data_IF_082852384679
#
_entry.id   IF_082852384679
#
_cell.length_a   1.000
_cell.length_b   1.000
_cell.length_c   1.000
_cell.angle_alpha   90.00
_cell.angle_beta   90.00
_cell.angle_gamma   90.00
#
_symmetry.space_group_name_H-M   'P 1'
#
loop_
_entity.id
_entity.type
_entity.pdbx_description
1 polymer ?
#
# COMPACT_ATOMS: atom_id res chain seq x y z
N UNK A 1 -8.06 -3.31 -19.78
CA UNK A 1 -7.25 -3.54 -18.12
C UNK A 1 -8.24 -2.81 -16.90
N UNK A 2 -8.38 -3.91 -16.10
CA UNK A 2 -8.57 -3.42 -14.73
C UNK A 2 -7.21 -2.34 -14.17
N UNK A 3 -8.05 -1.38 -13.84
CA UNK A 3 -7.00 0.00 -13.36
C UNK A 3 -6.54 -0.17 -11.91
N UNK A 4 -6.95 -1.22 -11.47
CA UNK A 4 -6.68 -1.90 -10.07
C UNK A 4 -5.77 -2.77 -9.90
N UNK A 5 -5.02 -3.73 -10.39
CA UNK A 5 -3.74 -4.09 -11.11
C UNK A 5 -2.77 -3.19 -11.38
N UNK A 6 -1.54 -2.53 -10.30
CA UNK A 6 -1.27 -0.98 -10.76
C UNK A 6 0.36 -1.25 -9.98
N UNK A 7 -0.03 -2.30 -9.32
CA UNK A 7 1.84 -2.82 -9.38
C UNK A 7 2.60 -3.62 -9.34
N UNK A 8 3.58 -4.07 -10.30
CA UNK A 8 3.77 -5.30 -11.13
C UNK A 8 5.39 -5.33 -9.59
N UNK A 9 5.26 -7.05 -9.54
CA UNK A 9 6.43 -7.65 -9.07
C UNK A 9 6.84 -9.23 -9.45
N UNK A 10 7.44 -9.86 -10.47
CA UNK A 10 7.90 -10.64 -10.94
C UNK A 10 6.77 -11.16 -11.83
N UNK A 11 5.82 -12.12 -11.93
CA UNK A 11 4.40 -12.92 -12.30
C UNK A 11 3.13 -12.24 -11.39
N UNK A 12 3.49 -11.48 -10.19
CA UNK A 12 2.25 -10.98 -8.98
C UNK A 12 1.82 -9.78 -9.52
N UNK A 13 1.08 -9.02 -8.93
CA UNK A 13 0.58 -7.84 -9.23
C UNK A 13 -0.31 -7.77 -7.80
N UNK A 14 -0.58 -6.27 -7.69
CA UNK A 14 -1.02 -5.88 -6.13
C UNK A 14 -1.35 -4.45 -6.93
N UNK A 15 -2.55 -4.00 -5.58
CA UNK A 15 -3.69 -2.77 -6.11
C UNK A 15 -2.63 -1.67 -4.79
N UNK A 16 -2.34 -0.36 -5.18
CA UNK A 16 -1.80 0.43 -5.08
C UNK A 16 -3.45 1.18 -4.06
N UNK A 17 -2.74 1.73 -2.75
CA UNK A 17 -4.10 2.00 -1.80
C UNK A 17 -4.48 3.37 -2.30
N UNK A 18 -5.34 3.81 -2.93
CA UNK A 18 -6.29 4.82 -3.29
C UNK A 18 -6.12 5.96 -1.76
N UNK A 19 -5.54 6.88 -2.05
CA UNK A 19 -5.73 8.42 -1.28
C UNK A 19 -6.44 9.27 -2.10
N UNK A 20 -7.18 9.98 -2.70
CA UNK A 20 -7.19 10.73 -3.26
C UNK A 20 -7.21 12.52 -2.73
N UNK A 21 -6.91 13.31 -3.66
CA UNK A 21 -6.56 14.37 -2.88
C UNK A 21 -7.86 15.20 -1.75
N UNK A 22 -7.88 15.16 -0.40
CA UNK A 22 -9.28 15.33 0.49
C UNK A 22 -10.08 16.25 0.19
N UNK A 23 -9.59 17.49 -0.25
CA UNK A 23 -10.72 19.34 -0.63
C UNK A 23 -11.29 18.34 -2.16
N UNK A 24 -10.78 17.61 -2.67
CA UNK A 24 -11.16 16.84 -4.30
C UNK A 24 -12.60 15.90 -4.21
N UNK A 25 -12.22 15.25 -3.02
CA UNK A 25 -12.94 14.30 -2.11
C UNK A 25 -14.02 14.70 -1.59
N UNK A 26 -13.83 15.60 -0.80
CA UNK A 26 -15.00 16.05 0.20
C UNK A 26 -15.84 16.83 -1.07
N UNK A 27 -15.69 17.50 -1.83
CA UNK A 27 -16.24 18.88 -2.72
C UNK A 27 -17.46 17.34 -3.47
N UNK A 28 -16.43 16.18 -3.61
CA UNK A 28 -17.01 14.95 -5.12
C UNK A 28 -18.71 14.57 -4.19
N UNK A 29 -17.70 14.38 -2.81
CA UNK A 29 -18.49 13.28 -2.54
C UNK A 29 -19.83 14.46 -1.06
N UNK A 30 -19.97 15.60 -1.62
CA UNK A 30 -20.40 16.15 -0.01
C UNK A 30 -20.20 15.98 1.35
N UNK A 31 -18.96 15.80 1.46
CA UNK A 31 -18.42 15.54 2.95
C UNK A 31 -17.99 16.92 3.66
N UNK A 32 -18.00 16.54 5.24
CA UNK A 32 -17.42 18.06 5.46
C UNK A 32 -15.57 18.08 5.04
N UNK A 33 -15.00 19.05 4.67
CA UNK A 33 -13.46 18.96 4.16
C UNK A 33 -12.47 18.89 5.19
N UNK A 34 -13.23 19.53 6.18
CA UNK A 34 -12.11 19.52 8.10
C UNK A 34 -11.98 17.94 8.44
N UNK A 35 -13.27 17.21 8.10
CA UNK A 35 -13.18 15.74 8.65
C UNK A 35 -12.45 14.75 7.35
N UNK A 36 -12.62 14.99 5.81
CA UNK A 36 -11.89 14.42 5.24
C UNK A 36 -10.44 14.27 5.12
N UNK A 37 -9.95 16.09 5.36
CA UNK A 37 -8.17 16.17 5.33
C UNK A 37 -7.37 15.70 6.78
N UNK A 38 -8.47 16.03 7.94
CA UNK A 38 -7.92 14.78 9.18
C UNK A 38 -8.35 13.10 8.76
N UNK A 39 -8.73 12.85 8.24
CA UNK A 39 -9.09 11.41 7.49
C UNK A 39 -7.89 10.82 6.44
N UNK A 40 -7.55 11.74 5.81
CA UNK A 40 -6.56 12.17 4.39
C UNK A 40 -5.33 12.24 5.39
N UNK A 41 -4.76 12.87 6.47
CA UNK A 41 -3.80 12.63 7.10
C UNK A 41 -3.79 11.62 7.93
N UNK A 42 -4.61 11.05 8.46
CA UNK A 42 -4.41 9.87 9.34
C UNK A 42 -3.90 8.23 9.07
N UNK A 43 -4.74 8.34 7.40
CA UNK A 43 -4.14 7.40 6.31
C UNK A 43 -2.59 7.51 5.55
N UNK A 44 -2.54 8.39 5.37
CA UNK A 44 -0.75 8.84 5.02
C UNK A 44 0.32 8.78 5.92
N UNK A 45 0.38 9.28 7.00
CA UNK A 45 0.85 8.77 8.08
C UNK A 45 0.64 7.03 8.76
N UNK A 46 0.18 6.73 8.79
CA UNK A 46 -0.26 5.33 9.40
C UNK A 46 0.67 4.49 7.93
N UNK A 47 0.21 4.90 6.70
CA UNK A 47 0.94 3.85 6.05
C UNK A 47 1.97 4.44 5.90
N UNK A 48 2.93 5.30 5.92
CA UNK A 48 4.33 5.82 6.53
C UNK A 48 4.58 5.02 7.84
N UNK A 49 4.41 5.12 8.76
CA UNK A 49 4.55 4.73 9.90
C UNK A 49 5.02 2.98 9.81
N UNK A 50 3.62 2.21 8.81
CA UNK A 50 3.87 0.88 8.16
C UNK A 50 5.18 0.98 7.55
N UNK A 51 6.06 1.23 7.01
CA UNK A 51 6.94 1.75 6.13
C UNK A 51 7.80 1.46 6.97
N UNK A 52 8.06 1.45 8.07
CA UNK A 52 9.39 1.75 9.23
C UNK A 52 8.58 0.40 10.49
N UNK A 53 7.69 -0.25 10.06
CA UNK A 53 7.38 -0.70 11.21
C UNK A 53 7.09 -0.63 12.40
N UNK A 54 6.51 1.16 12.47
CA UNK A 54 5.91 1.30 13.78
C UNK A 54 4.79 1.13 14.18
N UNK A 55 3.52 0.83 13.14
CA UNK A 55 2.20 0.08 13.37
C UNK A 55 2.08 -1.03 13.00
N UNK A 56 0.76 -1.84 13.10
CA UNK A 56 0.53 -3.22 12.38
C UNK A 56 -0.24 -3.03 10.96
N UNK A 57 -0.20 -4.18 10.53
CA UNK A 57 -1.29 -4.52 9.37
C UNK A 57 -2.49 -3.70 9.87
N UNK A 58 -3.39 -4.62 11.06
CA UNK A 58 -4.27 -4.23 10.91
C UNK A 58 -5.26 -2.50 11.40
N UNK A 59 -3.96 -2.01 11.75
CA UNK A 59 -3.91 -0.21 11.93
C UNK A 59 -4.03 0.05 11.16
N UNK A 60 -3.28 -0.44 9.94
CA UNK A 60 -2.71 0.58 8.62
C UNK A 60 -3.67 -0.14 7.80
N UNK A 61 -4.77 -1.04 8.02
CA UNK A 61 -5.14 -1.55 6.94
C UNK A 61 -6.65 -1.17 7.19
N UNK A 62 -6.85 -1.05 8.76
CA UNK A 62 -7.85 0.17 8.93
C UNK A 62 -8.13 1.07 8.31
N UNK A 63 -7.48 1.88 8.84
CA UNK A 63 -7.03 3.54 8.10
C UNK A 63 -7.07 3.26 6.67
N UNK A 64 -6.37 2.28 5.88
CA UNK A 64 -6.90 2.47 4.31
C UNK A 64 -8.43 2.23 4.04
N UNK A 65 -9.23 1.28 4.98
CA UNK A 65 -10.29 1.30 4.53
C UNK A 65 -11.46 2.45 5.23
N UNK A 66 -11.18 3.10 6.12
CA UNK A 66 -11.62 4.67 6.48
C UNK A 66 -11.76 4.98 5.64
N UNK A 67 -10.41 5.65 5.21
CA UNK A 67 -10.50 6.54 3.92
C UNK A 67 -10.98 6.39 2.39
N UNK A 68 -10.93 5.09 2.35
CA UNK A 68 -11.39 4.69 1.35
C UNK A 68 -12.90 4.73 1.34
N UNK A 69 -13.75 3.98 2.42
CA UNK A 69 -15.00 4.52 2.60
C UNK A 69 -15.48 5.86 1.99
N UNK A 70 -14.62 7.04 2.28
CA UNK A 70 -15.23 8.21 2.27
C UNK A 70 -15.16 8.78 0.69
N UNK A 71 -14.86 7.78 -0.31
CA UNK A 71 -14.49 7.57 -1.54
C UNK A 71 -16.11 7.01 -2.23
N UNK A 72 -17.14 5.75 -1.70
CA UNK A 72 -18.01 5.40 -1.98
C UNK A 72 -17.88 3.99 -1.23
N UNK A 73 -18.51 3.35 -1.53
CA UNK A 73 -19.19 2.07 -0.96
C UNK A 73 -17.75 0.59 -1.07
N UNK A 74 -16.60 0.58 -0.23
CA UNK A 74 -15.84 -0.37 0.34
C UNK A 74 -16.41 -1.70 -0.24
N UNK A 75 -15.97 -2.46 -1.42
CA UNK A 75 -16.19 -3.90 -1.80
C UNK A 75 -15.68 -4.83 -1.57
N UNK A 76 -15.90 -6.16 -0.97
CA UNK A 76 -14.95 -7.56 -0.49
C UNK A 76 -13.72 -7.31 -1.22
N UNK A 77 -14.11 -7.43 -2.92
CA UNK A 77 -12.51 -7.09 -3.56
C UNK A 77 -11.80 -5.60 -3.00
N UNK A 78 -12.34 -4.66 -2.31
CA UNK A 78 -11.03 -3.54 -2.20
C UNK A 78 -10.32 -3.69 -0.75
N UNK A 79 -11.24 -4.68 0.24
CA UNK A 79 -11.03 -5.17 1.19
C UNK A 79 -9.73 -6.50 1.14
N UNK A 80 -9.82 -7.48 0.25
CA UNK A 80 -8.96 -8.27 -0.32
C UNK A 80 -7.86 -7.53 -0.86
N UNK A 81 -7.26 -6.82 -2.01
CA UNK A 81 -6.62 -6.53 -2.48
C UNK A 81 -6.24 -5.26 -1.60
N UNK A 82 -6.46 -4.28 -0.41
CA UNK A 82 -5.88 -4.10 0.02
C UNK A 82 -4.79 -4.57 1.50
N UNK A 83 -5.65 -5.99 1.56
CA UNK A 83 -5.02 -6.83 2.42
C UNK A 83 -4.07 -7.31 2.10
N UNK A 84 -4.02 -8.24 1.14
CA UNK A 84 -2.94 -8.54 -0.05
C UNK A 84 -1.77 -7.79 0.11
N UNK A 85 -2.11 -6.50 -0.73
CA UNK A 85 -1.11 -5.29 -0.67
C UNK A 85 0.03 -4.98 0.56
N UNK A 86 -1.31 -4.57 1.58
CA UNK A 86 -0.67 -4.47 2.70
C UNK A 86 0.67 -5.67 3.90
N UNK A 87 -0.32 -6.51 3.43
CA UNK A 87 0.69 -7.97 4.00
C UNK A 87 1.41 -8.26 3.65
N UNK A 88 1.57 -8.38 1.95
CA UNK A 88 2.93 -9.01 1.06
C UNK A 88 3.74 -7.66 1.17
N UNK A 89 3.84 -6.40 1.34
CA UNK A 89 4.60 -5.78 1.77
C UNK A 89 5.79 -5.45 -0.09
N UNK A 90 4.71 -5.37 -0.78
CA UNK A 90 5.90 -5.97 -2.42
C UNK A 90 7.07 -4.64 -2.70
N UNK A 91 6.67 -3.31 -2.13
CA UNK A 91 7.65 -2.15 -2.42
C UNK A 91 8.91 -2.99 -1.28
N UNK A 92 9.44 -3.46 -0.79
CA UNK A 92 10.24 -3.96 0.15
C UNK A 92 11.45 -4.45 -0.38
N UNK A 93 10.26 -5.31 -1.10
CA UNK A 93 10.98 -6.47 -2.11
C UNK A 93 12.08 -6.20 -3.70
N UNK A 94 11.40 -5.03 -4.08
CA UNK A 94 11.88 -4.38 -5.37
C UNK A 94 12.81 -4.03 -5.26
N UNK A 95 13.87 -4.35 -5.72
CA UNK A 95 15.41 -3.89 -5.80
C UNK A 95 15.60 -2.39 -7.05
N UNK A 96 14.09 -2.14 -7.54
CA UNK A 96 14.71 -0.83 -8.20
C UNK A 96 14.85 0.36 -7.22
N UNK A 97 15.50 1.52 -7.88
CA UNK A 97 15.49 2.52 -6.76
C UNK A 97 14.63 3.39 -7.03
N UNK A 98 13.49 3.04 -7.36
CA UNK A 98 12.14 3.96 -7.07
C UNK A 98 11.70 3.29 -5.41
N UNK A 99 11.60 2.06 -5.94
CA UNK A 99 10.91 1.64 -4.65
C UNK A 99 11.81 1.40 -3.10
N UNK A 100 13.40 0.90 -3.70
CA UNK A 100 14.35 1.60 -2.82
C UNK A 100 14.40 3.04 -1.94
N UNK A 101 13.97 3.90 -2.75
CA UNK A 101 14.41 5.18 -2.48
C UNK A 101 12.61 6.01 -1.58
N UNK A 102 11.58 4.96 -1.92
CA UNK A 102 10.51 6.08 -1.37
C UNK A 102 9.10 5.30 -0.67
N UNK A 103 9.88 3.87 -0.30
CA UNK A 103 9.19 3.00 0.52
C UNK A 103 7.66 2.81 -0.20
N UNK A 104 7.05 2.52 0.81
CA UNK A 104 5.06 3.10 0.65
C UNK A 104 4.84 3.49 -0.23
N UNK A 105 5.42 4.85 -0.71
CA UNK A 105 4.92 6.23 -1.31
C UNK A 105 5.12 5.48 -2.72
N UNK A 106 5.40 4.47 -3.25
CA UNK A 106 4.83 3.69 -4.65
C UNK A 106 3.51 3.07 -4.69
N UNK A 107 3.25 2.86 -3.62
CA UNK A 107 1.99 2.14 -3.26
C UNK A 107 1.22 3.02 -3.08
N UNK A 108 1.18 4.05 -2.84
CA UNK A 108 0.11 5.06 -2.86
C UNK A 108 -0.67 5.85 -4.25
N UNK A 109 -1.63 5.39 -4.31
CA UNK A 109 -2.36 6.02 -5.51
C UNK A 109 -3.00 7.29 -5.25
N UNK A 110 -1.80 8.65 -5.51
CA UNK A 110 -2.87 9.92 -5.26
C UNK A 110 -2.00 10.76 -6.12
N UNK A 111 -2.12 11.74 -6.80
CA UNK A 111 -1.48 12.74 -7.31
C UNK A 111 -0.39 12.43 -9.12
N UNK A 112 -0.21 13.32 -10.12
CA UNK A 112 0.16 12.88 -11.06
C UNK A 112 1.64 12.20 -10.59
N UNK A 113 2.72 12.85 -9.77
CA UNK A 113 3.79 12.24 -9.50
C UNK A 113 4.08 10.82 -9.04
N UNK A 114 3.47 10.05 -7.96
CA UNK A 114 3.64 9.02 -7.38
C UNK A 114 3.06 8.22 -8.77
N UNK A 115 2.03 8.65 -9.55
CA UNK A 115 1.78 7.43 -10.30
C UNK A 115 2.62 6.98 -11.69
N UNK A 116 3.51 8.37 -12.09
CA UNK A 116 4.69 8.44 -12.84
C UNK A 116 5.73 7.67 -12.29
N UNK A 117 6.19 7.57 -10.96
CA UNK A 117 7.06 6.65 -10.22
C UNK A 117 6.47 5.60 -10.50
N UNK A 118 5.08 5.04 -9.89
CA UNK A 118 5.04 3.76 -9.96
C UNK A 118 5.06 2.99 -11.47
N UNK A 119 4.84 3.98 -12.30
CA UNK A 119 4.79 3.76 -14.05
C UNK A 119 6.36 3.29 -14.44
N UNK A 120 7.24 4.26 -14.29
CA UNK A 120 8.83 3.87 -14.43
C UNK A 120 8.98 2.25 -13.68
N UNK A 121 8.57 2.24 -12.18
CA UNK A 121 8.72 0.88 -11.48
C UNK A 121 7.91 -0.18 -12.33
N UNK A 122 6.69 -0.66 -13.12
CA UNK A 122 6.48 -1.49 -13.89
C UNK A 122 6.92 -1.61 -15.06
N UNK A 123 7.35 -0.02 -15.95
CA UNK A 123 8.30 -0.25 -17.04
C UNK A 123 9.58 -0.89 -16.91
N UNK A 124 10.43 -0.90 -15.77
CA UNK A 124 11.06 -1.38 -14.94
C UNK A 124 11.31 -2.73 -15.39
N UNK A 125 9.97 -3.31 -14.37
CA UNK A 125 9.20 -5.29 -14.09
C UNK A 125 9.12 -5.56 -15.60
N UNK A 126 8.29 -4.94 -16.73
CA UNK A 126 7.92 -4.95 -18.07
C UNK A 126 9.74 -5.62 -19.16
N UNK A 127 10.58 -4.77 -18.86
CA UNK A 127 11.74 -4.51 -19.48
C UNK A 127 12.49 -6.33 -18.67
N UNK A 128 12.44 -6.29 -17.42
CA UNK A 128 12.97 -7.39 -16.51
C UNK A 128 12.33 -8.96 -17.13
N UNK A 129 10.80 -8.60 -17.42
CA UNK A 129 9.80 -10.01 -17.84
C UNK A 129 10.54 -10.29 -19.17
N UNK A 130 10.99 -9.26 -20.17
CA UNK A 130 10.93 -9.71 -21.65
C UNK A 130 12.55 -9.83 -21.34
N UNK A 131 13.04 -10.31 -21.16
CA UNK A 131 14.64 -10.35 -20.52
C UNK A 131 14.83 -11.80 -19.93
N UNK A 132 13.46 -12.35 -19.61
CA UNK A 132 13.52 -13.63 -18.69
C UNK A 132 14.09 -13.73 -17.52
N UNK A 133 14.10 -12.63 -16.59
CA UNK A 133 14.61 -12.51 -15.07
C UNK A 133 13.20 -12.66 -14.40
N UNK A 134 13.09 -13.77 -13.58
CA UNK A 134 11.71 -14.16 -12.95
C UNK A 134 12.53 -13.72 -11.80
N UNK A 135 11.52 -12.76 -10.72
CA UNK A 135 11.85 -12.58 -9.55
C UNK A 135 10.75 -13.14 -8.82
N UNK A 136 10.89 -13.90 -8.05
CA UNK A 136 10.46 -14.63 -6.77
C UNK A 136 9.81 -13.53 -5.91
N UNK A 137 8.25 -13.80 -5.24
CA UNK A 137 8.31 -12.76 -3.76
C UNK A 137 8.11 -13.81 -2.90
N UNK A 138 8.85 -13.31 -1.72
CA UNK A 138 9.56 -13.88 -0.24
C UNK A 138 7.37 -13.98 -0.36
N UNK A 139 7.22 -15.43 0.90
CA UNK A 139 6.36 -15.59 1.82
C UNK A 139 5.45 -14.30 2.55
N UNK A 140 4.27 -14.16 2.71
CA UNK A 140 4.31 -13.23 3.93
C UNK A 140 4.88 -13.16 5.08
N UNK A 141 4.96 -11.95 5.53
CA UNK A 141 5.91 -11.41 6.63
C UNK A 141 4.70 -12.20 8.31
N UNK A 142 5.86 -13.13 8.18
CA UNK A 142 5.10 -13.77 10.00
C UNK A 142 5.50 -12.99 10.76
N UNK A 143 3.68 -12.13 11.37
CA UNK A 143 3.33 -11.35 12.11
C UNK A 143 2.78 -11.74 13.63
N UNK A 144 3.42 -13.04 14.02
CA UNK A 144 3.41 -13.64 15.28
C UNK A 144 4.24 -12.51 16.51
N UNK A 145 3.50 -12.43 17.21
CA UNK A 145 4.32 -11.71 18.45
C UNK A 145 5.33 -12.64 18.58
N UNK A 146 6.60 -12.48 18.63
CA UNK A 146 7.95 -13.35 19.21
C UNK A 146 7.38 -13.66 20.91
N UNK A 147 7.41 -14.66 21.08
CA UNK A 147 7.27 -15.08 21.99
C UNK A 147 8.63 -15.05 22.77
N UNK A 148 8.77 -13.83 23.73
CA UNK A 148 9.99 -13.65 24.26
C UNK A 148 9.54 -14.25 25.81
N UNK A 149 10.02 -15.86 25.72
CA UNK A 149 9.94 -16.80 26.89
C UNK A 149 9.55 -16.11 28.24
N UNK A 150 8.53 -16.23 29.26
CA UNK A 150 8.99 -16.58 30.15
C UNK A 150 9.76 -17.46 30.95
N UNK A 151 10.55 -16.20 31.34
CA UNK A 151 12.31 -16.52 32.36
C UNK A 151 11.07 -17.22 33.77
N UNK A 152 11.07 -18.61 33.31
CA UNK A 152 11.20 -19.19 34.87
C UNK A 152 12.14 -18.81 35.81
N UNK A 153 11.69 -17.74 37.02
CA UNK A 153 12.51 -17.87 38.31
C UNK A 153 11.64 -18.74 39.49
N UNK A 154 12.89 -19.34 40.02
CA UNK A 154 12.70 -20.91 41.16
C UNK A 154 12.26 -19.58 42.12
#
# INVERSE_FOLDING_TARGET
MDGRRNYFLGNAAFSAIRVPEARALAKKQDLDEAEALRLEQAVLDTLRAYDRDEVSLETTYAAALAYAALAGEVTERTRRDYHETLDRRPWMYCPCAICNRIGVEVMIFRGNNRNRRRGFHNTWQLYKQLHGYVQELPPPLDTSPSDTGQMTFL
#
